data_IF_365153739029
#
_entry.id   IF_365153739029
#
_cell.length_a   1.000
_cell.length_b   1.000
_cell.length_c   1.000
_cell.angle_alpha   90.00
_cell.angle_beta   90.00
_cell.angle_gamma   90.00
#
_symmetry.space_group_name_H-M   'P 1'
#
loop_
_entity.id
_entity.type
_entity.pdbx_description
1 polymer ?
#
# COMPACT_ATOMS: atom_id res chain seq x y z
N UNK A 1 22.87 -19.14 -38.41
CA UNK A 1 21.93 -18.96 -36.88
C UNK A 1 21.20 -17.87 -37.38
N UNK A 2 19.89 -18.87 -37.43
CA UNK A 2 18.69 -17.80 -38.02
C UNK A 2 18.31 -16.96 -36.78
N UNK A 3 18.55 -15.74 -37.27
CA UNK A 3 17.97 -14.30 -36.62
C UNK A 3 16.56 -14.54 -36.82
N UNK A 4 16.08 -15.28 -35.92
CA UNK A 4 14.38 -15.63 -36.28
C UNK A 4 14.29 -14.01 -35.73
N UNK A 5 13.43 -13.37 -36.70
CA UNK A 5 12.82 -11.82 -37.00
C UNK A 5 11.47 -12.02 -35.24
N UNK A 6 11.64 -11.34 -34.45
CA UNK A 6 11.11 -10.98 -32.69
C UNK A 6 10.41 -10.16 -33.10
N UNK A 7 9.40 -10.12 -34.57
CA UNK A 7 8.43 -8.96 -34.55
C UNK A 7 7.47 -8.87 -33.21
N UNK A 8 7.26 -8.10 -32.61
CA UNK A 8 6.55 -7.81 -31.26
C UNK A 8 5.09 -8.18 -31.60
N UNK A 9 4.88 -9.42 -30.94
CA UNK A 9 3.68 -9.84 -31.52
C UNK A 9 2.47 -9.52 -30.71
N UNK A 10 2.70 -8.09 -30.61
CA UNK A 10 1.54 -7.00 -30.76
C UNK A 10 2.20 -5.48 -31.55
N UNK A 11 2.28 -5.23 -32.86
CA UNK A 11 2.15 -3.79 -33.01
C UNK A 11 0.76 -2.91 -32.75
N UNK A 12 0.91 -2.06 -31.68
CA UNK A 12 -0.10 -1.45 -31.54
C UNK A 12 -0.47 -0.73 -32.70
N UNK A 13 -0.86 -1.27 -33.53
CA UNK A 13 -1.82 -0.84 -34.55
C UNK A 13 -3.54 -0.55 -33.78
N UNK A 14 -4.05 0.69 -34.27
CA UNK A 14 -5.35 1.03 -33.63
C UNK A 14 -6.09 -0.32 -34.10
N UNK A 15 -6.39 -0.34 -35.44
CA UNK A 15 -7.00 -1.28 -36.30
C UNK A 15 -6.97 -2.81 -36.08
N UNK A 16 -5.89 -3.08 -35.53
CA UNK A 16 -5.58 -4.41 -34.45
C UNK A 16 -7.05 -4.77 -34.08
N UNK A 17 -7.64 -5.95 -34.69
CA UNK A 17 -8.45 -7.00 -33.04
C UNK A 17 -7.95 -7.18 -32.02
N UNK A 18 -6.60 -7.44 -31.87
CA UNK A 18 -6.20 -8.07 -30.80
C UNK A 18 -5.88 -7.21 -30.18
N UNK A 19 -5.15 -5.38 -30.57
CA UNK A 19 -5.01 -4.23 -29.53
C UNK A 19 -6.82 -3.95 -29.36
N UNK A 20 -7.66 -3.65 -30.02
CA UNK A 20 -9.05 -3.75 -29.65
C UNK A 20 -9.13 -4.32 -27.87
N UNK A 21 -9.22 -5.70 -28.13
CA UNK A 21 -9.54 -6.62 -27.38
C UNK A 21 -8.16 -6.11 -26.15
N UNK A 22 -6.75 -6.02 -26.32
CA UNK A 22 -6.06 -5.15 -25.11
C UNK A 22 -7.19 -4.16 -24.29
N UNK A 23 -7.30 -2.94 -25.10
CA UNK A 23 -7.81 -1.98 -24.55
C UNK A 23 -9.23 -2.07 -23.99
N UNK A 24 -10.18 -2.73 -24.33
CA UNK A 24 -11.13 -3.59 -23.97
C UNK A 24 -10.89 -4.16 -22.36
N UNK A 25 -10.01 -4.55 -22.06
CA UNK A 25 -9.69 -5.19 -21.11
C UNK A 25 -8.87 -4.42 -20.33
N UNK A 26 -8.24 -3.22 -20.19
CA UNK A 26 -7.63 -2.23 -19.78
C UNK A 26 -8.82 -1.63 -18.71
N UNK A 27 -9.78 -1.23 -20.18
CA UNK A 27 -11.18 -0.20 -19.66
C UNK A 27 -11.85 -1.30 -18.26
N UNK A 28 -11.86 -2.13 -18.45
CA UNK A 28 -12.58 -3.33 -17.57
C UNK A 28 -12.13 -3.20 -16.13
N UNK A 29 -10.66 -3.30 -16.10
CA UNK A 29 -9.62 -3.33 -14.97
C UNK A 29 -10.34 -2.10 -14.17
N UNK A 30 -10.58 -0.85 -15.30
CA UNK A 30 -10.19 0.53 -14.69
C UNK A 30 -11.72 0.56 -13.91
N UNK A 31 -12.68 0.12 -14.39
CA UNK A 31 -14.18 0.27 -14.53
C UNK A 31 -13.94 -0.99 -12.88
N UNK A 32 -13.61 -1.84 -13.06
CA UNK A 32 -13.64 -2.66 -11.94
C UNK A 32 -12.96 -2.28 -10.72
N UNK A 33 -12.00 -1.26 -10.97
CA UNK A 33 -10.79 -0.93 -9.60
C UNK A 33 -11.38 0.24 -9.39
N UNK A 34 -12.25 0.92 -10.37
CA UNK A 34 -12.98 2.08 -9.93
C UNK A 34 -14.36 1.63 -8.71
N UNK A 35 -15.22 0.23 -9.50
CA UNK A 35 -16.01 0.08 -9.05
C UNK A 35 -15.83 -0.32 -7.16
N UNK A 36 -14.91 -0.90 -7.34
CA UNK A 36 -14.32 -1.77 -5.87
C UNK A 36 -13.50 -0.62 -4.96
N UNK A 37 -13.32 0.14 -5.57
CA UNK A 37 -12.93 1.70 -4.86
C UNK A 37 -14.10 2.36 -3.81
N UNK A 38 -14.96 2.25 -4.96
CA UNK A 38 -16.37 2.91 -4.62
C UNK A 38 -16.69 2.43 -3.48
N UNK A 39 -17.08 1.36 -3.84
CA UNK A 39 -17.99 0.21 -2.85
C UNK A 39 -17.04 -0.07 -1.11
N UNK A 40 -15.82 -0.08 -1.41
CA UNK A 40 -15.00 0.20 -0.10
C UNK A 40 -15.48 1.35 0.51
N UNK A 41 -15.67 2.54 0.32
CA UNK A 41 -15.81 3.39 1.10
C UNK A 41 -16.85 3.78 1.36
N UNK A 42 -18.34 3.32 0.35
CA UNK A 42 -19.37 3.05 0.96
C UNK A 42 -19.65 2.27 1.97
N UNK A 43 -19.19 1.16 2.08
CA UNK A 43 -19.20 -0.03 2.89
C UNK A 43 -19.78 0.38 4.41
N UNK A 44 -18.73 1.06 4.80
CA UNK A 44 -18.82 1.70 6.54
C UNK A 44 -20.07 2.71 6.96
N UNK A 45 -20.40 3.17 5.67
CA UNK A 45 -21.39 4.11 6.05
C UNK A 45 -22.82 3.29 5.85
N UNK A 46 -23.11 2.11 4.73
CA UNK A 46 -23.76 1.33 4.83
C UNK A 46 -24.35 0.39 6.21
N UNK A 47 -23.16 0.26 6.62
CA UNK A 47 -23.01 -0.77 8.16
C UNK A 47 -23.47 0.44 8.88
N UNK A 48 -23.42 1.81 9.31
CA UNK A 48 -23.73 2.53 10.21
C UNK A 48 -25.28 2.89 10.36
N UNK A 49 -26.33 2.84 8.97
CA UNK A 49 -27.15 2.59 8.50
C UNK A 49 -27.87 1.36 9.24
N UNK A 50 -27.56 0.55 8.98
CA UNK A 50 -28.22 -0.87 9.04
C UNK A 50 -28.19 -1.07 10.28
N UNK A 51 -27.06 -0.92 11.09
CA UNK A 51 -26.81 -1.25 12.51
C UNK A 51 -26.52 -0.11 13.12
N UNK A 52 -27.35 0.90 13.70
CA UNK A 52 -27.09 2.18 13.96
C UNK A 52 -26.12 1.96 15.35
N UNK A 53 -25.32 1.98 15.33
CA UNK A 53 -24.10 2.00 16.36
C UNK A 53 -24.85 2.69 17.95
N UNK A 54 -25.23 2.18 18.83
CA UNK A 54 -25.93 1.80 19.62
C UNK A 54 -25.70 3.40 20.39
N UNK A 55 -26.79 4.62 20.48
CA UNK A 55 -26.42 5.44 21.08
C UNK A 55 -25.74 5.35 22.16
N UNK A 56 -24.41 5.71 22.57
CA UNK A 56 -23.76 5.98 23.81
C UNK A 56 -25.00 7.00 24.22
N UNK A 57 -25.52 6.33 25.31
CA UNK A 57 -26.52 6.62 26.39
C UNK A 57 -25.72 7.95 27.13
N UNK A 58 -25.89 9.13 26.58
CA UNK A 58 -25.98 10.36 27.29
C UNK A 58 -26.88 9.84 28.39
N UNK A 59 -26.53 9.40 29.16
CA UNK A 59 -27.25 9.31 30.68
C UNK A 59 -27.54 10.93 31.21
N UNK A 60 -29.13 11.47 30.57
CA UNK A 60 -29.85 12.24 30.97
C UNK A 60 -30.19 11.17 31.80
N UNK A 61 -29.47 11.57 33.31
CA UNK A 61 -30.24 11.26 34.80
C UNK A 61 -31.19 11.82 34.79
N UNK A 62 -32.69 11.25 34.68
CA UNK A 62 -33.61 12.03 35.22
C UNK A 62 -33.70 12.60 36.63
N UNK A 63 -34.23 13.67 36.91
CA UNK A 63 -33.98 14.47 38.36
C UNK A 63 -35.05 13.67 39.20
N UNK A 64 -34.43 13.52 40.79
CA UNK A 64 -35.62 13.64 41.93
C UNK A 64 -34.92 12.53 42.86
N UNK A 65 -34.39 12.85 43.69
CA UNK A 65 -34.21 13.28 45.10
C UNK A 65 -33.18 13.68 45.96
N UNK A 66 -33.32 14.98 46.49
CA UNK A 66 -32.67 15.76 47.89
C UNK A 66 -31.08 15.61 47.93
N UNK A 67 -31.17 16.98 47.90
CA UNK A 67 -30.43 17.96 49.11
C UNK A 67 -29.32 17.31 49.68
N UNK A 68 -27.78 18.03 49.05
CA UNK A 68 -27.29 19.09 50.19
C UNK A 68 -26.40 19.71 49.72
N UNK A 69 -26.77 21.02 49.82
CA UNK A 69 -25.70 22.55 49.39
C UNK A 69 -23.91 22.42 49.44
N UNK A 70 -23.64 22.82 48.30
CA UNK A 70 -22.38 23.68 48.55
C UNK A 70 -20.81 23.60 47.62
N UNK A 71 -20.72 24.55 46.59
CA UNK A 71 -19.59 25.13 46.06
C UNK A 71 -18.76 24.00 45.11
N UNK A 72 -19.40 24.33 43.71
CA UNK A 72 -17.98 24.66 43.13
C UNK A 72 -18.37 24.96 41.50
N UNK A 73 -19.03 25.86 41.00
CA UNK A 73 -19.43 26.12 39.40
C UNK A 73 -18.07 25.99 38.92
N UNK A 74 -17.42 25.02 38.43
CA UNK A 74 -16.73 24.94 36.98
C UNK A 74 -16.50 23.81 36.13
N UNK A 75 -16.98 23.95 35.48
CA UNK A 75 -17.10 23.84 33.96
C UNK A 75 -16.53 22.19 33.64
N UNK A 76 -17.20 21.45 33.77
CA UNK A 76 -17.17 19.82 33.31
C UNK A 76 -17.63 19.45 31.69
N UNK A 77 -17.74 20.61 30.56
CA UNK A 77 -18.14 20.38 29.34
C UNK A 77 -16.78 20.54 28.63
N UNK A 78 -15.86 20.79 28.88
CA UNK A 78 -14.63 20.19 27.70
C UNK A 78 -13.89 19.25 27.56
N UNK A 79 -13.81 17.84 28.29
CA UNK A 79 -13.22 17.13 28.28
C UNK A 79 -13.49 15.98 27.14
N UNK A 80 -14.42 15.99 26.36
CA UNK A 80 -15.32 15.11 25.24
C UNK A 80 -14.99 15.47 23.53
N UNK A 81 -14.77 16.50 23.69
CA UNK A 81 -14.45 17.22 22.59
C UNK A 81 -12.57 17.39 22.20
N UNK A 82 -12.01 17.83 23.23
CA UNK A 82 -10.28 16.98 22.99
C UNK A 82 -10.04 16.24 22.76
N UNK A 83 -10.42 15.31 23.18
CA UNK A 83 -9.99 13.89 23.01
C UNK A 83 -10.25 13.02 21.58
N UNK A 84 -11.66 13.37 21.22
CA UNK A 84 -11.67 13.54 19.61
C UNK A 84 -10.85 14.06 18.83
N UNK A 85 -10.73 15.32 19.36
CA UNK A 85 -9.85 15.76 18.07
C UNK A 85 -8.45 15.41 18.42
N UNK A 86 -7.46 15.58 19.25
CA UNK A 86 -6.30 14.65 19.54
C UNK A 86 -6.33 13.38 18.47
N UNK A 87 -7.07 12.58 18.80
CA UNK A 87 -6.92 11.16 18.11
C UNK A 87 -7.42 11.49 16.68
N UNK A 88 -8.02 12.37 16.41
CA UNK A 88 -8.22 12.58 14.84
C UNK A 88 -6.58 13.04 14.11
N UNK A 89 -5.84 13.68 15.14
CA UNK A 89 -4.86 14.28 14.39
C UNK A 89 -3.99 13.49 14.75
N UNK A 90 -3.35 12.73 15.51
CA UNK A 90 -2.67 11.91 15.61
C UNK A 90 -3.25 10.86 14.23
N UNK A 91 -3.69 9.95 14.13
CA UNK A 91 -3.93 9.38 12.82
C UNK A 91 -3.17 10.54 11.81
N UNK A 92 -3.55 11.68 11.28
CA UNK A 92 -3.26 12.52 9.88
C UNK A 92 -1.67 12.84 10.09
N UNK A 93 -1.15 12.75 11.42
CA UNK A 93 0.44 12.50 11.38
C UNK A 93 1.09 11.26 11.48
N UNK A 94 0.47 10.08 11.60
CA UNK A 94 1.23 9.33 10.93
C UNK A 94 0.89 8.40 9.69
N UNK A 95 -0.30 9.21 9.32
CA UNK A 95 -0.14 8.87 7.62
C UNK A 95 0.55 9.80 7.23
N UNK A 96 1.03 10.99 7.12
CA UNK A 96 2.31 11.51 6.62
C UNK A 96 3.46 11.18 6.68
N UNK A 97 3.75 10.58 8.03
CA UNK A 97 4.76 9.63 8.29
C UNK A 97 5.23 8.45 7.89
N UNK A 98 4.12 7.56 7.73
CA UNK A 98 3.83 6.35 7.01
C UNK A 98 4.26 7.18 5.60
N UNK A 99 3.41 7.70 4.99
CA UNK A 99 4.10 8.26 3.25
C UNK A 99 5.26 8.70 3.09
N UNK A 100 5.68 9.41 3.85
CA UNK A 100 6.88 10.05 3.68
C UNK A 100 8.08 8.94 3.79
N UNK A 101 8.18 7.88 4.80
CA UNK A 101 9.00 6.90 4.82
C UNK A 101 8.78 5.63 3.83
N UNK A 102 7.24 5.30 3.21
CA UNK A 102 7.65 4.58 1.81
C UNK A 102 7.01 5.12 0.67
N UNK A 103 7.35 6.43 0.49
CA UNK A 103 7.32 7.19 -0.70
C UNK A 103 8.55 6.20 -2.02
N UNK A 104 9.81 6.72 -1.14
CA UNK A 104 11.22 6.14 -2.03
C UNK A 104 11.11 4.57 -2.16
N UNK A 105 10.45 3.62 -1.21
CA UNK A 105 10.39 2.42 -1.72
C UNK A 105 8.94 2.21 -2.58
N UNK A 106 8.40 3.06 -3.07
CA UNK A 106 7.29 3.13 -3.60
C UNK A 106 7.63 3.53 -5.35
N UNK A 107 8.19 4.77 -5.14
CA UNK A 107 9.11 5.43 -6.43
C UNK A 107 9.85 4.01 -6.71
N UNK A 108 10.68 3.24 -6.32
CA UNK A 108 11.59 2.69 -6.66
C UNK A 108 10.89 1.07 -7.53
N UNK A 109 9.83 0.92 -6.64
CA UNK A 109 9.20 0.24 -6.81
C UNK A 109 8.39 0.35 -8.68
N UNK A 110 7.74 1.36 -9.02
CA UNK A 110 7.70 1.94 -10.16
C UNK A 110 8.89 1.59 -11.45
N UNK A 111 10.30 1.79 -10.77
CA UNK A 111 11.37 1.71 -11.54
C UNK A 111 11.84 0.45 -11.41
N UNK A 112 11.73 -0.80 -11.06
CA UNK A 112 11.66 -1.97 -10.81
C UNK A 112 10.24 -2.59 -11.90
N UNK A 113 9.32 -1.94 -11.81
CA UNK A 113 8.12 -2.70 -12.61
C UNK A 113 8.59 -1.93 -14.23
N UNK A 114 9.44 -0.82 -14.37
CA UNK A 114 10.00 -0.75 -15.47
C UNK A 114 10.75 -1.20 -16.18
N UNK A 115 11.43 -2.36 -15.41
CA UNK A 115 12.46 -3.32 -16.06
C UNK A 115 11.66 -4.45 -16.79
N UNK A 116 10.35 -4.96 -16.75
CA UNK A 116 9.84 -5.74 -17.01
C UNK A 116 10.24 -7.08 -16.94
N UNK A 117 11.26 -7.26 -15.47
CA UNK A 117 12.14 -8.47 -15.15
C UNK A 117 10.81 -9.27 -13.98
N UNK A 118 9.80 -10.17 -14.73
CA UNK A 118 9.43 -10.79 -13.47
C UNK A 118 9.95 -11.42 -12.23
N UNK A 119 11.14 -11.64 -12.41
CA UNK A 119 11.67 -12.49 -11.16
C UNK A 119 12.35 -11.30 -10.58
N UNK A 120 12.81 -9.88 -10.71
CA UNK A 120 12.99 -9.31 -10.42
C UNK A 120 12.29 -8.30 -9.24
N UNK A 121 11.01 -8.03 -10.46
CA UNK A 121 9.80 -7.34 -9.63
C UNK A 121 9.19 -8.14 -8.53
N UNK A 122 9.29 -9.76 -8.32
CA UNK A 122 8.84 -10.61 -7.17
C UNK A 122 9.74 -10.54 -6.46
N UNK A 123 10.61 -10.92 -6.34
CA UNK A 123 11.53 -10.52 -5.17
C UNK A 123 11.25 -8.92 -4.97
N UNK A 124 11.26 -8.20 -5.62
CA UNK A 124 11.87 -6.80 -4.84
C UNK A 124 10.55 -6.45 -4.49
N UNK A 125 9.42 -6.81 -4.68
CA UNK A 125 8.27 -6.76 -3.65
C UNK A 125 7.82 -7.21 -2.55
N UNK A 126 8.58 -8.35 -2.46
CA UNK A 126 8.12 -9.79 -1.39
C UNK A 126 9.46 -9.04 -0.19
N UNK A 127 10.58 -9.35 -0.63
CA UNK A 127 11.76 -8.88 -0.03
C UNK A 127 12.41 -7.33 0.20
N UNK A 128 11.86 -6.45 -0.38
CA UNK A 128 11.98 -4.76 0.10
C UNK A 128 10.50 -3.90 -0.16
N UNK A 129 10.00 -3.96 -1.11
CA UNK A 129 8.54 -3.01 -0.94
C UNK A 129 7.51 -3.48 0.43
N UNK A 130 7.26 -4.98 0.59
CA UNK A 130 6.51 -5.32 1.65
C UNK A 130 7.25 -5.00 3.55
N UNK A 131 8.33 -4.98 3.26
CA UNK A 131 8.99 -5.26 4.56
C UNK A 131 9.14 -3.30 4.98
N UNK A 132 9.63 -2.45 4.00
CA UNK A 132 9.19 -1.25 4.15
C UNK A 132 8.62 -0.51 4.09
N UNK A 133 7.01 -1.00 3.50
CA UNK A 133 5.62 -0.51 4.48
C UNK A 133 5.31 -1.00 5.17
N UNK A 134 5.97 -2.38 5.52
CA UNK A 134 5.24 -2.91 6.93
C UNK A 134 6.75 -1.63 8.11
N UNK A 135 7.56 -2.08 7.73
CA UNK A 135 8.65 -0.63 8.98
C UNK A 135 7.87 0.85 8.79
N UNK A 136 7.72 1.31 7.38
CA UNK A 136 6.98 2.85 7.86
C UNK A 136 5.21 2.54 8.50
N UNK A 137 4.95 1.65 8.58
CA UNK A 137 4.03 1.11 9.32
C UNK A 137 3.97 0.89 10.85
N UNK A 138 5.00 0.62 11.11
CA UNK A 138 5.26 0.23 12.23
C UNK A 138 6.11 1.90 13.00
N UNK A 139 6.76 2.53 12.10
CA UNK A 139 7.16 3.98 12.79
C UNK A 139 6.06 4.34 12.88
N UNK A 140 4.95 4.67 12.00
CA UNK A 140 3.62 5.11 12.02
C UNK A 140 2.67 5.02 13.38
N UNK A 141 2.96 3.80 13.64
CA UNK A 141 2.37 2.94 15.09
C UNK A 141 2.79 3.35 16.42
N UNK A 142 4.07 3.36 16.34
CA UNK A 142 4.92 4.20 17.39
C UNK A 142 4.62 5.03 17.84
N UNK A 143 4.23 5.73 17.02
CA UNK A 143 3.61 7.07 17.05
C UNK A 143 2.22 8.23 17.54
N UNK A 144 1.59 6.45 16.99
CA UNK A 144 0.04 6.83 16.80
C UNK A 144 -0.52 6.08 18.21
N UNK A 145 0.10 4.62 19.14
CA UNK A 145 -0.51 4.20 20.27
C UNK A 145 -0.29 5.30 21.06
N UNK A 146 1.01 6.01 21.15
CA UNK A 146 1.12 6.83 22.77
C UNK A 146 0.24 8.00 22.68
N UNK A 147 0.02 8.71 21.81
CA UNK A 147 -0.61 9.81 21.35
C UNK A 147 -2.41 9.65 21.21
N UNK A 148 -2.49 8.33 21.59
CA UNK A 148 -4.22 7.97 21.18
C UNK A 148 -5.14 7.44 22.74
N UNK A 149 -3.76 7.04 23.68
CA UNK A 149 -4.09 6.46 24.54
C UNK A 149 -4.79 7.18 25.93
N UNK A 150 -4.78 8.70 25.68
CA UNK A 150 -5.47 9.45 26.64
C UNK A 150 -4.84 9.78 27.97
N UNK A 151 -4.65 10.83 28.75
CA UNK A 151 -3.73 11.91 29.93
C UNK A 151 -2.25 11.71 29.77
N UNK A 152 -2.04 13.02 29.90
CA UNK A 152 -0.82 14.04 30.00
C UNK A 152 0.06 13.04 31.00
N UNK A 153 0.02 11.84 31.16
CA UNK A 153 1.39 11.41 32.19
C UNK A 153 1.89 10.16 31.39
N UNK A 154 2.45 10.89 30.38
CA UNK A 154 3.05 10.00 29.31
C UNK A 154 4.43 8.96 30.26
N UNK A 155 4.18 7.68 30.11
CA UNK A 155 4.82 6.48 30.47
C UNK A 155 5.45 6.14 29.93
N UNK A 156 7.20 6.49 29.87
CA UNK A 156 7.80 5.49 29.00
C UNK A 156 7.53 3.73 28.64
N UNK A 157 6.55 3.53 29.93
CA UNK A 157 6.38 1.86 29.40
C UNK A 157 5.29 2.16 28.19
N UNK A 158 4.57 3.08 28.05
CA UNK A 158 3.68 2.73 26.92
C UNK A 158 4.51 2.81 25.44
N UNK A 159 5.44 3.54 25.28
CA UNK A 159 6.34 3.79 24.12
C UNK A 159 7.18 2.53 23.93
N UNK A 160 7.78 1.80 25.30
CA UNK A 160 8.21 0.78 25.01
C UNK A 160 7.63 -0.55 25.11
N UNK A 161 5.88 -0.19 25.29
CA UNK A 161 5.20 -1.48 24.68
C UNK A 161 4.71 -1.23 23.24
N UNK A 162 4.52 -0.20 22.73
CA UNK A 162 4.37 -0.16 21.42
C UNK A 162 5.17 -0.11 20.64
N UNK A 163 6.49 0.07 20.79
CA UNK A 163 7.87 -0.31 20.09
C UNK A 163 8.11 -1.89 20.08
N UNK A 164 8.04 -2.66 21.61
CA UNK A 164 7.38 -3.93 21.45
C UNK A 164 6.91 -4.34 20.57
N UNK A 165 5.89 -4.42 20.81
CA UNK A 165 4.74 -5.14 20.01
C UNK A 165 4.78 -5.07 18.52
N UNK A 166 5.52 -3.70 18.18
CA UNK A 166 5.80 -2.95 16.80
C UNK A 166 6.72 -3.85 15.97
N UNK A 167 7.59 -4.20 16.93
CA UNK A 167 9.21 -5.01 16.86
C UNK A 167 8.79 -6.41 16.76
N UNK A 168 7.81 -7.04 17.40
CA UNK A 168 7.41 -8.46 17.42
C UNK A 168 6.64 -8.23 16.08
N UNK A 169 5.26 -7.23 15.83
CA UNK A 169 5.05 -7.49 14.72
C UNK A 169 5.46 -7.74 13.79
N UNK A 170 6.78 -6.94 13.53
CA UNK A 170 7.48 -6.69 12.24
C UNK A 170 8.43 -7.78 11.97
N UNK A 171 8.78 -8.81 13.00
CA UNK A 171 9.14 -9.88 12.97
C UNK A 171 8.43 -10.88 12.88
N UNK A 172 7.31 -10.93 13.05
CA UNK A 172 6.24 -12.12 12.81
C UNK A 172 5.51 -12.07 11.38
N UNK A 173 5.97 -10.35 10.95
CA UNK A 173 5.84 -10.40 9.27
C UNK A 173 6.38 -10.74 8.50
N UNK A 174 7.90 -10.29 8.96
CA UNK A 174 9.38 -11.24 8.20
C UNK A 174 8.70 -12.56 8.17
N UNK A 175 8.68 -13.09 9.46
CA UNK A 175 9.21 -15.08 9.19
C UNK A 175 8.26 -15.41 8.56
N UNK A 176 6.83 -14.90 8.98
CA UNK A 176 5.61 -15.18 7.57
C UNK A 176 5.70 -14.92 6.10
N UNK A 177 6.71 -13.75 5.55
CA UNK A 177 6.51 -13.52 4.80
C UNK A 177 7.80 -14.55 3.94
N UNK A 178 8.95 -14.52 4.62
CA UNK A 178 10.04 -15.65 4.53
C UNK A 178 9.85 -17.03 4.07
N UNK A 179 8.65 -17.05 5.33
CA UNK A 179 8.24 -19.07 5.10
C UNK A 179 7.10 -19.23 3.56
N UNK A 180 6.10 -18.19 3.47
CA UNK A 180 5.20 -18.13 2.21
C UNK A 180 5.93 -17.93 1.58
N UNK A 181 7.67 -17.03 0.94
CA UNK A 181 7.99 -16.98 -0.08
C UNK A 181 9.21 -17.67 0.00
N UNK A 182 9.24 -18.71 -1.23
CA UNK A 182 10.72 -19.60 -0.86
C UNK A 182 12.07 -18.45 -1.39
N UNK A 183 12.92 -18.55 -0.20
CA UNK A 183 14.64 -17.76 -0.85
C UNK A 183 14.43 -17.71 -1.94
N UNK A 184 14.43 -16.70 -3.09
CA UNK A 184 15.02 -16.19 -4.36
C UNK A 184 16.36 -17.18 -4.27
N UNK A 185 16.20 -17.90 -5.65
CA UNK A 185 17.42 -18.42 -5.85
C UNK A 185 18.72 -17.67 -6.65
N UNK A 186 20.02 -17.31 -5.57
CA UNK A 186 20.75 -16.67 -5.99
C UNK A 186 21.84 -16.13 -7.20
N UNK A 187 21.47 -15.16 -7.79
CA UNK A 187 21.08 -15.44 -9.44
C UNK A 187 21.30 -14.10 -10.23
N UNK A 188 23.17 -13.49 -10.39
CA UNK A 188 23.53 -12.58 -11.09
C UNK A 188 22.35 -12.64 -12.51
N UNK A 189 21.86 -13.59 -13.20
CA UNK A 189 20.99 -13.61 -13.88
C UNK A 189 19.86 -12.95 -14.10
N UNK A 190 19.39 -12.56 -12.86
CA UNK A 190 18.18 -11.78 -12.79
C UNK A 190 18.46 -10.31 -12.69
N UNK A 191 19.75 -9.67 -13.03
CA UNK A 191 20.21 -8.71 -13.41
C UNK A 191 20.27 -8.22 -14.72
N UNK A 192 18.73 -7.90 -15.26
CA UNK A 192 18.51 -7.57 -16.47
C UNK A 192 17.28 -6.83 -16.97
N UNK A 193 17.77 -6.15 -17.64
CA UNK A 193 15.85 -5.08 -18.30
C UNK A 193 15.28 -6.57 -19.14
N UNK A 194 13.69 -7.28 -19.13
CA UNK A 194 13.25 -7.29 -19.96
C UNK A 194 12.41 -6.53 -20.95
N UNK A 195 11.66 -7.50 -21.41
CA UNK A 195 10.67 -7.16 -22.72
C UNK A 195 9.14 -7.36 -22.14
N UNK A 196 8.03 -6.37 -22.33
CA UNK A 196 6.83 -6.82 -21.63
C UNK A 196 6.37 -8.28 -22.25
N UNK A 197 7.11 -8.76 -23.85
CA UNK A 197 6.60 -9.97 -23.95
C UNK A 197 7.09 -11.08 -22.88
N UNK A 198 8.51 -10.95 -23.17
CA UNK A 198 9.48 -11.80 -22.13
C UNK A 198 8.64 -11.87 -20.38
N UNK A 199 8.43 -10.74 -19.73
CA UNK A 199 7.50 -10.41 -18.45
C UNK A 199 6.19 -11.68 -18.79
N UNK A 200 5.12 -11.24 -20.12
CA UNK A 200 4.06 -12.06 -20.02
C UNK A 200 3.76 -13.25 -20.08
N UNK A 201 5.29 -13.44 -21.11
CA UNK A 201 5.25 -15.19 -21.46
C UNK A 201 5.36 -16.14 -19.81
N UNK A 202 6.14 -15.36 -19.16
CA UNK A 202 6.90 -16.06 -17.85
C UNK A 202 5.51 -16.22 -17.15
N UNK A 203 4.75 -15.12 -16.86
CA UNK A 203 3.46 -14.89 -16.37
C UNK A 203 2.26 -16.06 -16.57
N UNK A 204 2.36 -16.28 -18.03
CA UNK A 204 1.38 -16.74 -18.79
C UNK A 204 2.02 -18.37 -17.68
N UNK A 205 2.83 -18.69 -17.93
CA UNK A 205 3.47 -20.24 -17.40
C UNK A 205 2.78 -20.15 -15.83
N UNK A 206 2.02 -19.29 -15.46
CA UNK A 206 1.46 -19.94 -14.08
C UNK A 206 -0.12 -19.74 -13.75
N UNK A 207 -0.59 -19.56 -15.33
CA UNK A 207 -2.17 -19.77 -15.73
C UNK A 207 -2.57 -21.03 -15.05
N UNK A 208 -3.67 -21.15 -14.05
CA UNK A 208 -4.44 -22.05 -13.43
C UNK A 208 -5.77 -21.81 -13.98
N UNK A 209 -6.42 -20.87 -14.94
CA UNK A 209 -7.70 -21.00 -15.33
C UNK A 209 -8.68 -20.51 -14.90
N UNK A 210 -9.67 -19.74 -15.26
CA UNK A 210 -10.88 -18.96 -14.95
C UNK A 210 -11.48 -19.32 -13.38
N UNK A 211 -12.42 -20.49 -13.57
CA UNK A 211 -12.48 -21.48 -12.97
C UNK A 211 -12.03 -21.27 -11.28
N UNK A 212 -10.79 -21.47 -11.43
CA UNK A 212 -10.12 -21.50 -10.07
C UNK A 212 -9.44 -20.41 -9.39
N UNK A 213 -8.95 -19.42 -10.54
CA UNK A 213 -8.87 -17.64 -10.09
C UNK A 213 -10.06 -17.14 -9.59
N UNK A 214 -10.98 -17.04 -9.97
CA UNK A 214 -12.15 -16.68 -9.32
C UNK A 214 -12.88 -17.33 -7.89
N UNK A 215 -12.68 -18.56 -7.87
CA UNK A 215 -12.71 -19.59 -6.69
C UNK A 215 -11.73 -18.64 -5.16
N UNK A 216 -10.48 -18.21 -6.00
CA UNK A 216 -9.40 -17.82 -5.08
C UNK A 216 -9.61 -16.35 -4.79
N UNK A 217 -9.84 -15.93 -5.84
CA UNK A 217 -10.29 -14.15 -5.73
C UNK A 217 -11.67 -14.09 -5.05
N UNK A 218 -12.45 -14.94 -4.80
CA UNK A 218 -14.28 -15.01 -3.87
C UNK A 218 -12.86 -14.69 -2.07
N UNK A 219 -12.09 -16.00 -2.45
CA UNK A 219 -11.55 -15.99 -0.87
C UNK A 219 -10.98 -14.69 -0.25
N UNK A 220 -10.00 -14.12 -1.52
CA UNK A 220 -8.96 -12.90 -1.38
C UNK A 220 -9.89 -11.73 -1.01
N UNK A 221 -11.02 -11.69 -1.68
CA UNK A 221 -11.56 -10.66 -1.24
C UNK A 221 -12.75 -10.51 -0.44
N UNK A 222 -13.30 -11.54 -0.39
CA UNK A 222 -14.06 -11.60 0.52
C UNK A 222 -13.13 -11.08 2.45
N UNK A 223 -11.83 -11.39 3.10
CA UNK A 223 -11.20 -11.20 3.44
C UNK A 223 -11.12 -9.63 4.49
N UNK A 224 -10.96 -8.50 3.48
CA UNK A 224 -10.20 -7.07 3.55
C UNK A 224 -12.30 -6.70 3.33
N UNK A 225 -13.01 -7.43 2.70
CA UNK A 225 -14.15 -6.08 2.98
C UNK A 225 -14.80 -6.92 4.09
N UNK A 226 -14.64 -7.98 4.96
CA UNK A 226 -15.40 -8.02 6.26
C UNK A 226 -14.68 -7.33 7.03
N UNK A 227 -13.02 -7.06 7.27
CA UNK A 227 -12.30 -6.39 7.56
C UNK A 227 -12.79 -4.64 7.21
N UNK A 228 -12.76 -4.75 6.18
CA UNK A 228 -13.53 -3.11 6.19
C UNK A 228 -15.12 -2.62 6.76
N UNK A 229 -15.86 -4.02 7.13
CA UNK A 229 -17.01 -4.10 7.26
C UNK A 229 -16.73 -4.03 9.32
N UNK A 230 -15.93 -4.98 9.79
CA UNK A 230 -15.78 -4.80 11.27
C UNK A 230 -14.80 -3.45 11.86
N UNK A 231 -13.82 -3.55 11.09
CA UNK A 231 -12.58 -2.45 11.76
C UNK A 231 -12.84 -1.03 12.15
N UNK A 232 -12.73 -0.62 13.65
CA UNK A 232 -13.23 0.26 13.56
C UNK A 232 -12.43 1.79 12.22
N UNK A 233 -12.66 2.68 12.37
CA UNK A 233 -12.63 4.04 11.43
C UNK A 233 -10.86 4.16 11.74
N UNK A 234 -10.39 4.25 12.89
CA UNK A 234 -9.26 4.42 13.52
C UNK A 234 -8.08 3.63 13.12
N UNK A 235 -8.70 2.35 12.73
CA UNK A 235 -7.62 1.05 12.40
C UNK A 235 -7.63 0.61 10.86
N UNK A 236 -7.99 1.23 9.89
CA UNK A 236 -8.47 1.44 8.78
C UNK A 236 -7.21 0.87 7.65
N UNK A 237 -6.51 1.92 8.38
CA UNK A 237 -4.52 1.51 7.74
C UNK A 237 -3.91 -0.20 8.18
N UNK A 238 -4.68 -0.67 9.11
CA UNK A 238 -3.93 -1.88 9.12
C UNK A 238 -4.70 -3.46 8.43
N UNK A 239 -5.96 -2.60 7.48
CA UNK A 239 -6.22 -3.12 6.31
C UNK A 239 -5.32 -4.37 5.50
N UNK A 240 -4.87 -3.11 4.67
CA UNK A 240 -3.69 -3.63 3.64
C UNK A 240 -2.71 -4.67 4.50
N UNK A 241 -2.14 -4.16 5.87
CA UNK A 241 -0.92 -4.92 5.93
C UNK A 241 -1.57 -6.30 6.58
N UNK A 242 -2.96 -6.78 6.45
CA UNK A 242 -3.37 -8.34 6.72
C UNK A 242 -3.87 -8.61 5.06
N UNK A 243 -4.23 -7.63 4.56
CA UNK A 243 -4.86 -8.21 3.32
C UNK A 243 -3.72 -8.94 2.22
N UNK A 244 -2.40 -7.84 2.40
CA UNK A 244 -1.54 -8.36 1.43
C UNK A 244 -0.49 -9.91 1.81
N UNK A 245 0.02 -10.03 2.96
CA UNK A 245 0.26 -11.37 3.87
C UNK A 245 -0.94 -12.22 3.12
N UNK A 246 -2.06 -11.71 3.57
CA UNK A 246 -3.17 -13.05 3.51
C UNK A 246 -3.40 -14.12 1.98
N UNK A 247 -3.33 -12.82 1.23
CA UNK A 247 -3.25 -12.93 -0.53
C UNK A 247 -1.70 -13.80 -0.63
N UNK A 248 -0.84 -13.78 -0.09
CA UNK A 248 0.38 -14.17 -0.12
C UNK A 248 0.66 -16.00 0.01
N UNK A 249 0.26 -15.84 1.88
CA UNK A 249 0.21 -16.97 2.09
C UNK A 249 -1.05 -18.16 2.08
N UNK A 250 -2.37 -17.46 1.61
CA UNK A 250 -2.91 -18.42 0.68
C UNK A 250 -2.65 -18.59 -0.88
N UNK A 251 -2.04 -18.10 -1.99
CA UNK A 251 -1.49 -18.37 -2.69
C UNK A 251 -0.75 -19.70 -2.45
N UNK A 252 0.33 -19.30 -1.56
CA UNK A 252 1.32 -20.51 -1.56
C UNK A 252 1.02 -21.75 -0.69
N UNK A 253 -0.10 -21.57 -0.03
CA UNK A 253 -0.68 -22.83 0.69
C UNK A 253 -1.39 -23.38 -0.32
N UNK A 254 -1.91 -22.81 -1.35
CA UNK A 254 -2.58 -23.68 -2.71
C UNK A 254 -2.06 -24.27 -3.98
N UNK A 255 -0.28 -23.60 -3.54
CA UNK A 255 0.86 -23.76 -4.52
C UNK A 255 0.30 -22.99 -5.70
N UNK A 256 0.02 -22.10 -5.81
CA UNK A 256 -0.88 -21.18 -6.75
C UNK A 256 0.51 -19.80 -6.99
N UNK A 257 0.49 -19.27 -7.79
CA UNK A 257 1.28 -18.11 -8.29
C UNK A 257 0.24 -16.81 -8.37
N UNK A 258 0.56 -15.67 -8.88
CA UNK A 258 -0.23 -14.85 -9.48
C UNK A 258 -0.53 -15.27 -11.01
N UNK A 259 -1.45 -15.32 -11.28
CA UNK A 259 -1.60 -16.14 -12.59
C UNK A 259 -2.63 -14.74 -13.32
N UNK A 260 -2.38 -14.44 -14.17
CA UNK A 260 -3.03 -13.33 -15.20
C UNK A 260 -4.76 -13.21 -15.11
N UNK A 261 -5.49 -14.46 -15.00
CA UNK A 261 -6.76 -14.60 -14.55
C UNK A 261 -7.07 -13.94 -13.30
N UNK A 262 -5.90 -14.78 -12.20
CA UNK A 262 -6.78 -13.99 -11.10
C UNK A 262 -6.20 -12.81 -10.77
N UNK A 263 -5.19 -11.77 -11.54
CA UNK A 263 -4.25 -10.38 -10.75
C UNK A 263 -6.02 -9.64 -11.95
N UNK A 264 -6.15 -10.28 -12.78
CA UNK A 264 -7.58 -9.23 -13.40
C UNK A 264 -8.78 -9.52 -12.90
N UNK A 265 -9.22 -10.36 -12.26
CA UNK A 265 -10.09 -10.85 -10.52
C UNK A 265 -9.81 -10.36 -9.67
N UNK A 266 -8.84 -10.99 -8.81
CA UNK A 266 -8.75 -10.65 -7.28
C UNK A 266 -7.57 -9.50 -7.22
N UNK A 267 -6.73 -9.43 -8.21
CA UNK A 267 -5.58 -8.19 -8.17
C UNK A 267 -5.76 -7.29 -8.08
N UNK A 268 -7.03 -6.87 -8.81
CA UNK A 268 -7.09 -5.56 -8.80
C UNK A 268 -8.14 -4.84 -7.95
N UNK A 269 -8.68 -5.74 -7.23
CA UNK A 269 -9.76 -5.73 -6.10
C UNK A 269 -8.49 -5.43 -4.69
N UNK A 270 -7.60 -6.11 -4.67
CA UNK A 270 -6.27 -6.11 -3.86
C UNK A 270 -5.86 -4.50 -3.66
N UNK A 271 -5.62 -3.99 -4.81
CA UNK A 271 -4.91 -2.42 -5.53
C UNK A 271 -5.95 -1.64 -5.01
N UNK A 272 -7.72 -1.66 -5.14
CA UNK A 272 -8.29 -1.07 -4.23
C UNK A 272 -8.30 -0.91 -2.96
N UNK A 273 -8.45 -2.03 -2.08
CA UNK A 273 -7.90 -2.26 -0.99
C UNK A 273 -6.59 -1.29 -0.43
N UNK A 274 -6.21 -1.57 -0.89
CA UNK A 274 -4.72 -0.43 -0.71
C UNK A 274 -4.76 1.05 -0.92
N UNK A 275 -5.35 1.04 -1.86
CA UNK A 275 -5.70 2.69 -2.51
C UNK A 275 -6.53 3.10 -1.57
N UNK A 276 -8.12 2.53 -1.53
CA UNK A 276 -9.05 3.34 -0.39
C UNK A 276 -8.39 3.59 1.12
N UNK A 277 -7.92 2.46 1.58
CA UNK A 277 -7.56 2.80 2.92
C UNK A 277 -5.88 2.98 3.04
N UNK A 278 -5.19 2.71 2.81
CA UNK A 278 -3.69 3.63 2.37
C UNK A 278 -3.41 4.79 1.63
N UNK A 279 -4.33 5.08 0.68
CA UNK A 279 -4.57 6.33 -0.53
C UNK A 279 -5.46 7.53 -0.17
N UNK A 280 -6.50 6.74 -0.50
CA UNK A 280 -7.73 8.00 -0.63
C UNK A 280 -8.11 8.62 0.82
N UNK A 281 -7.88 7.22 1.69
CA UNK A 281 -8.39 7.48 3.40
C UNK A 281 -7.44 8.71 3.84
N UNK A 282 -6.30 9.18 3.27
CA UNK A 282 -5.68 10.16 4.08
C UNK A 282 -5.80 11.31 2.75
N UNK A 283 -5.86 10.99 1.50
CA UNK A 283 -6.38 12.66 0.88
C UNK A 283 -7.75 13.18 1.18
N UNK A 284 -8.74 11.98 1.61
CA UNK A 284 -10.24 12.74 1.96
C UNK A 284 -9.82 13.14 3.31
N UNK A 285 -9.42 12.79 4.57
CA UNK A 285 -9.19 13.25 5.41
C UNK A 285 -8.53 14.13 5.87
N UNK A 286 -7.34 14.64 4.83
CA UNK A 286 -6.28 15.78 4.78
C UNK A 286 -5.56 15.95 3.75
N UNK A 287 -5.98 16.53 3.00
CA UNK A 287 -5.47 16.82 1.25
C UNK A 287 -4.13 17.52 1.30
N UNK A 288 -3.92 18.56 2.47
CA UNK A 288 -2.54 18.84 2.88
C UNK A 288 -1.33 18.27 3.66
N UNK A 289 -0.22 17.72 3.73
CA UNK A 289 0.39 17.38 4.98
C UNK A 289 -0.18 18.29 5.98
N UNK A 290 -0.22 17.30 7.33
CA UNK A 290 -0.28 18.03 8.71
C UNK A 290 1.65 17.93 9.05
N UNK A 291 2.42 17.51 8.62
CA UNK A 291 4.04 17.42 9.00
C UNK A 291 4.33 19.14 8.16
N UNK A 292 4.95 19.37 8.55
CA UNK A 292 5.68 20.56 8.01
C UNK A 292 6.73 20.19 6.56
N UNK A 293 6.94 20.31 5.49
CA UNK A 293 7.52 20.15 4.50
C UNK A 293 8.72 20.26 4.67
N UNK A 294 9.33 20.54 5.54
CA UNK A 294 11.06 20.44 6.14
C UNK A 294 10.75 18.94 6.44
N UNK A 295 10.19 18.63 7.22
CA UNK A 295 9.86 17.04 8.23
C UNK A 295 9.60 16.10 7.65
N UNK A 296 8.91 16.39 6.48
CA UNK A 296 7.79 15.47 5.51
C UNK A 296 9.50 15.07 4.61
N UNK A 297 9.74 15.97 3.83
CA UNK A 297 11.42 15.80 2.69
C UNK A 297 12.27 15.27 3.79
N UNK A 298 12.96 15.82 4.83
CA UNK A 298 13.76 14.73 5.82
C UNK A 298 13.29 13.21 6.17
N UNK A 299 11.98 13.32 6.32
CA UNK A 299 11.73 11.89 6.29
C UNK A 299 12.08 10.82 4.84
N UNK A 300 11.23 11.52 3.76
CA UNK A 300 11.53 11.07 2.62
C UNK A 300 13.19 10.53 2.30
N UNK A 301 14.08 11.49 2.77
CA UNK A 301 15.75 11.28 2.51
C UNK A 301 15.92 10.11 3.73
N UNK A 302 15.59 9.99 4.94
CA UNK A 302 15.52 8.89 5.85
C UNK A 302 14.87 7.48 5.37
N UNK A 303 13.72 7.73 5.10
CA UNK A 303 13.11 5.91 4.36
C UNK A 303 14.23 6.03 3.52
N UNK A 304 14.78 6.65 1.88
CA UNK A 304 15.93 6.24 1.23
C UNK A 304 16.73 5.75 2.47
N UNK A 305 17.88 6.29 3.06
CA UNK A 305 18.81 5.75 3.75
C UNK A 305 18.90 4.51 4.58
N UNK A 306 17.05 4.36 4.96
CA UNK A 306 16.84 2.69 5.45
C UNK A 306 16.89 1.99 4.67
N UNK A 307 15.90 2.00 3.32
CA UNK A 307 16.03 1.33 1.87
C UNK A 307 17.18 1.14 1.83
N UNK A 308 18.33 1.80 1.19
CA UNK A 308 19.64 1.56 1.20
C UNK A 308 20.15 0.75 1.90
N UNK A 309 20.20 0.90 3.47
CA UNK A 309 20.85 -0.41 4.25
C UNK A 309 20.08 -1.49 4.15
N UNK A 310 18.60 -1.38 3.61
CA UNK A 310 18.11 -2.55 3.69
C UNK A 310 18.81 -3.50 2.40
N UNK A 311 18.92 -2.91 1.39
CA UNK A 311 19.25 -3.51 0.08
C UNK A 311 20.77 -3.92 0.13
N UNK A 312 22.03 -2.92 1.35
CA UNK A 312 23.00 -3.38 1.33
C UNK A 312 23.27 -4.61 2.22
N UNK A 313 22.38 -4.91 3.10
CA UNK A 313 22.24 -5.74 4.06
C UNK A 313 22.22 -7.05 3.27
N UNK A 314 20.75 -7.09 2.31
CA UNK A 314 20.28 -8.07 1.62
C UNK A 314 21.37 -8.57 0.75
N UNK A 315 22.38 -7.90 0.02
CA UNK A 315 22.77 -7.86 -1.21
C UNK A 315 23.84 -9.14 -1.32
N UNK A 316 24.42 -9.62 -0.01
CA UNK A 316 25.43 -10.38 0.48
C UNK A 316 24.53 -11.74 0.27
N UNK A 317 23.08 -11.68 -0.45
CA UNK A 317 21.93 -12.96 -0.54
C UNK A 317 21.76 -12.64 -2.00
N UNK A 318 21.51 -11.39 -2.32
CA UNK A 318 20.99 -11.20 -3.54
C UNK A 318 21.48 -9.86 -4.16
N UNK A 319 22.43 -9.93 -4.91
CA UNK A 319 23.63 -9.63 -5.43
C UNK A 319 22.66 -8.48 -6.87
N UNK A 320 21.66 -9.19 -7.25
CA UNK A 320 20.39 -8.36 -8.40
C UNK A 320 19.82 -6.97 -7.80
N UNK A 321 19.87 -6.54 -6.40
CA UNK A 321 19.33 -5.31 -5.92
C UNK A 321 20.91 -4.46 -5.69
N UNK A 322 21.63 -4.85 -5.29
CA UNK A 322 23.16 -4.14 -5.75
C UNK A 322 23.16 -3.55 -7.63
N UNK A 323 23.02 -4.20 -8.29
CA UNK A 323 22.48 -4.01 -9.86
C UNK A 323 21.19 -3.07 -9.98
N UNK A 324 20.22 -3.32 -9.31
CA UNK A 324 18.95 -2.55 -9.12
C UNK A 324 19.28 -0.75 -8.55
N UNK A 325 19.55 -0.52 -7.40
CA UNK A 325 20.58 0.31 -6.66
C UNK A 325 21.17 1.09 -7.83
N UNK A 326 22.18 0.58 -9.04
CA UNK A 326 23.20 1.21 -9.59
C UNK A 326 22.63 1.97 -10.76
N UNK A 327 21.64 0.58 -11.49
CA UNK A 327 21.26 0.96 -13.07
C UNK A 327 19.82 1.44 -12.75
N UNK A 328 18.83 1.29 -11.80
CA UNK A 328 17.30 1.31 -12.09
C UNK A 328 16.95 2.59 -11.10
N UNK A 329 17.37 2.35 -10.01
CA UNK A 329 16.72 3.49 -8.89
C UNK A 329 17.56 4.93 -9.16
N UNK A 330 17.05 5.85 -8.73
CA UNK A 330 16.94 7.20 -8.39
C UNK A 330 18.00 7.39 -7.44
N UNK A 331 19.24 8.11 -7.49
CA UNK A 331 20.74 8.34 -7.02
C UNK A 331 20.01 9.03 -5.49
N UNK A 332 20.73 8.80 -4.75
CA UNK A 332 20.08 9.61 -3.25
C UNK A 332 20.74 11.07 -3.47
N UNK A 333 22.05 11.42 -4.75
CA UNK A 333 22.19 12.94 -4.72
C UNK A 333 21.19 13.27 -4.83
N UNK A 334 20.38 12.88 -6.55
CA UNK A 334 19.73 13.50 -6.98
C UNK A 334 18.27 13.63 -5.89
N UNK A 335 17.81 12.42 -5.38
CA UNK A 335 16.62 12.78 -4.45
C UNK A 335 16.83 14.21 -3.39
N UNK A 336 18.18 14.21 -2.74
CA UNK A 336 18.32 15.34 -2.28
C UNK A 336 18.49 16.67 -2.54
N UNK A 337 18.72 17.10 -3.80
CA UNK A 337 18.47 18.16 -4.96
C UNK A 337 17.24 18.06 -5.39
N UNK A 338 16.25 17.04 -5.04
CA UNK A 338 14.38 17.37 -5.53
C UNK A 338 14.28 17.94 -4.33
N UNK A 339 14.52 17.50 -3.45
CA UNK A 339 14.54 17.78 -2.01
C UNK A 339 14.27 19.20 -1.61
N UNK A 340 15.29 19.40 -1.91
CA UNK A 340 16.00 21.27 -2.04
C UNK A 340 15.43 21.84 -2.77
N UNK A 341 15.14 21.31 -3.77
CA UNK A 341 14.24 22.45 -4.91
C UNK A 341 13.22 22.49 -4.36
N UNK A 342 12.28 21.41 -4.16
CA UNK A 342 11.11 21.18 -3.44
C UNK A 342 10.87 22.23 -2.32
N UNK A 343 11.81 22.12 -1.12
CA UNK A 343 11.25 22.69 -0.20
C UNK A 343 11.84 24.42 -0.35
N UNK A 344 12.72 24.53 -1.79
CA UNK A 344 12.51 26.37 -2.18
C UNK A 344 11.30 26.86 -2.99
N UNK A 345 10.54 25.96 -3.51
CA UNK A 345 9.34 26.09 -4.13
C UNK A 345 8.31 26.41 -3.35
N UNK A 346 8.47 25.68 -2.15
CA UNK A 346 7.72 25.75 -0.94
C UNK A 346 7.37 27.57 -0.50
N UNK A 347 9.07 27.75 -0.11
CA UNK A 347 9.49 28.97 0.70
C UNK A 347 9.13 29.96 -0.70
N UNK A 348 9.17 29.89 -1.75
CA UNK A 348 8.92 30.88 -2.72
C UNK A 348 7.16 31.03 -2.70
N UNK A 349 6.16 30.07 -2.33
CA UNK A 349 5.00 30.10 -2.02
C UNK A 349 4.26 29.46 -3.42
N UNK A 350 4.91 28.16 -3.68
CA UNK A 350 4.39 27.27 -4.72
C UNK A 350 4.32 25.85 -3.64
N UNK A 351 3.38 25.51 -3.04
CA UNK A 351 2.76 24.51 -2.30
C UNK A 351 2.65 23.19 -2.37
N UNK A 352 3.82 22.89 -3.35
CA UNK A 352 3.90 21.67 -3.76
C UNK A 352 4.21 20.39 -3.20
N UNK A 353 5.01 20.68 -2.26
CA UNK A 353 4.88 19.40 -0.95
C UNK A 353 3.79 19.50 -0.11
N UNK A 354 3.37 20.55 0.41
CA UNK A 354 2.11 20.89 1.29
C UNK A 354 1.26 19.82 0.44
N UNK A 355 0.51 20.27 -0.88
CA UNK A 355 -0.32 19.04 -1.42
C UNK A 355 0.00 17.84 -2.27
N UNK A 356 1.55 17.28 -1.84
CA UNK A 356 1.75 16.50 -2.39
C UNK A 356 1.18 14.88 -2.84
N UNK A 357 0.03 14.88 -1.76
CA UNK A 357 -0.60 13.51 -1.44
C UNK A 357 -1.86 13.26 -2.59
N UNK A 358 -2.11 14.51 -3.12
CA UNK A 358 -2.87 14.94 -4.50
C UNK A 358 -2.06 14.16 -5.50
N UNK A 359 -1.44 14.40 -6.06
CA UNK A 359 -0.49 13.86 -7.02
C UNK A 359 0.12 12.18 -6.79
N UNK A 360 0.95 12.38 -6.07
CA UNK A 360 1.80 10.64 -5.27
C UNK A 360 0.91 9.76 -5.39
N UNK A 361 -0.22 9.97 -4.28
CA UNK A 361 -1.28 8.53 -4.04
C UNK A 361 -1.93 7.83 -5.53
N UNK A 362 -2.53 9.01 -6.35
CA UNK A 362 -3.13 8.43 -7.90
C UNK A 362 -2.04 7.84 -8.70
N UNK A 363 -0.79 8.92 -8.78
CA UNK A 363 0.04 8.55 -9.49
C UNK A 363 0.42 6.90 -9.03
N UNK A 364 1.22 6.82 -7.94
CA UNK A 364 1.67 5.44 -7.25
C UNK A 364 0.68 3.93 -7.18
N UNK A 365 -0.63 4.57 -7.02
CA UNK A 365 -1.34 3.16 -7.23
C UNK A 365 -2.05 3.19 -8.32
N UNK A 366 -1.63 4.23 -9.34
CA UNK A 366 -2.48 3.75 -10.99
C UNK A 366 -1.32 2.79 -11.79
N UNK A 367 -0.12 3.17 -10.90
CA UNK A 367 1.06 2.72 -11.76
C UNK A 367 1.44 1.36 -11.04
N UNK A 368 0.57 1.08 -9.64
CA UNK A 368 1.01 -0.39 -9.10
C UNK A 368 0.06 -1.13 -9.91
N UNK A 369 -1.03 -0.51 -9.82
CA UNK A 369 -2.18 -1.24 -10.66
C UNK A 369 -1.92 -1.65 -12.13
N UNK A 370 -1.44 -0.93 -12.98
CA UNK A 370 -0.91 -0.87 -14.41
C UNK A 370 0.36 -1.67 -14.66
N UNK A 371 1.32 -2.04 -13.95
CA UNK A 371 2.48 -2.55 -13.96
C UNK A 371 2.07 -4.25 -13.45
N UNK A 372 0.87 -4.33 -13.21
CA UNK A 372 0.52 -5.75 -13.28
C UNK A 372 -0.57 -6.09 -14.02
N UNK A 373 -1.77 -5.33 -14.20
CA UNK A 373 -2.52 -5.34 -15.16
C UNK A 373 -2.49 -5.40 -16.50
N UNK A 374 -1.47 -4.98 -17.17
CA UNK A 374 -0.84 -4.46 -18.44
C UNK A 374 -0.17 -6.07 -18.77
N UNK A 375 0.64 -6.74 -18.49
CA UNK A 375 1.13 -7.55 -18.61
C UNK A 375 0.40 -8.94 -18.63
N UNK A 376 -0.35 -8.42 -17.72
CA UNK A 376 -1.92 -9.64 -17.70
C UNK A 376 -2.49 -9.73 -18.89
N UNK A 377 -3.31 -8.58 -18.95
CA UNK A 377 -3.94 -8.06 -20.43
C UNK A 377 -3.72 -8.80 -21.43
N UNK A 378 -2.06 -8.43 -21.68
CA UNK A 378 -1.58 -8.44 -22.26
C UNK A 378 -1.08 -10.20 -22.77
N UNK A 379 -0.95 -10.67 -22.32
CA UNK A 379 -0.51 -12.58 -21.38
C UNK A 379 -2.01 -13.42 -22.07
N UNK A 380 -2.92 -12.45 -21.68
CA UNK A 380 -4.76 -12.78 -22.02
C UNK A 380 -4.84 -12.81 -23.73
N UNK A 381 -4.75 -11.71 -24.22
CA UNK A 381 -5.19 -11.26 -25.29
C UNK A 381 -3.95 -12.11 -26.52
N UNK A 382 -2.82 -11.97 -25.81
CA UNK A 382 -1.16 -12.67 -26.78
C UNK A 382 -1.71 -14.61 -27.15
N UNK A 383 -2.58 -14.92 -25.88
CA UNK A 383 -2.33 -16.38 -25.53
C UNK A 383 -2.96 -16.93 -27.24
N UNK A 384 -1.79 -17.67 -27.89
CA UNK A 384 -2.25 -18.30 -28.72
C UNK A 384 -2.69 -19.80 -27.43
N UNK A 385 -4.50 -19.48 -28.14
CA UNK A 385 -5.12 -21.10 -27.83
C UNK A 385 -4.24 -22.18 -28.38
N UNK A 386 -3.32 -23.03 -27.84
CA UNK A 386 -3.14 -24.16 -28.46
C UNK A 386 -4.29 -24.88 -27.86
N UNK A 387 -5.32 -25.16 -29.42
CA UNK A 387 -6.16 -26.00 -29.20
C UNK A 387 -5.40 -27.40 -29.93
#
# INVERSE_FOLDING_TARGET
MDTKDSRPVMAFDVRDRNTHKFLLVQLFVIMLFTFYTTTLLYLPKVKDQLIPSRRRLAITSPAIIDQVNHISILSSDLTTNETHDHGSSAALLCGDVWLALSLMAGTDAFWVVATFNHTLMKNWHYFVSMRMMALASIFSFCLYIPSNWGKKNFRLQDYSFALCLSCLTYLLFNYALSRAHRRPPTTLINAHIGSLQQYSDKMSRCSFGWSRALKVSAIICSFPTVLTAIMPSGWVTVIPLLTIPFESILLASKKLGRSPEFILSGGVFIHAVCFTHWGLSQVTSSPRLVLPSSAFLTLVVAGRLILDFHLQSSSLRYPEFLWVRKEVLISTKSLVMICVLCLLAEQVGVPVVSYCKLFVIPVFYSISLLGVATPAAYSLVTKKVKC
#
